data_IF_719045246200
#
_entry.id   IF_719045246200
#
_cell.length_a   1.000
_cell.length_b   1.000
_cell.length_c   1.000
_cell.angle_alpha   90.00
_cell.angle_beta   90.00
_cell.angle_gamma   90.00
#
_symmetry.space_group_name_H-M   'P 1'
#
loop_
_entity.id
_entity.type
_entity.pdbx_description
1 polymer ?
#
# COMPACT_ATOMS: atom_id res chain seq x y z
N UNK A 1 0.71 -3.56 -16.79
CA UNK A 1 1.06 -3.59 -14.79
C UNK A 1 2.44 -4.53 -14.53
N UNK A 2 3.29 -3.78 -13.29
CA UNK A 2 3.90 -4.92 -13.38
C UNK A 2 3.60 -5.76 -12.31
N UNK A 3 4.20 -6.69 -12.30
CA UNK A 3 3.79 -7.98 -10.55
C UNK A 3 3.73 -7.62 -9.37
N UNK A 4 4.15 -6.56 -9.20
CA UNK A 4 4.49 -5.89 -8.22
C UNK A 4 3.17 -5.08 -7.68
N UNK A 5 3.08 -4.38 -8.29
CA UNK A 5 1.26 -3.77 -8.79
C UNK A 5 -0.24 -4.39 -8.73
N UNK A 6 0.48 -5.68 -9.37
CA UNK A 6 -1.13 -6.29 -9.23
C UNK A 6 -1.25 -7.11 -7.87
N UNK A 7 0.30 -7.63 -7.47
CA UNK A 7 0.35 -8.32 -6.25
C UNK A 7 -0.24 -7.13 -4.99
N UNK A 8 0.13 -6.31 -4.88
CA UNK A 8 -0.49 -5.19 -4.12
C UNK A 8 -1.70 -4.76 -4.29
N UNK A 9 -2.33 -5.07 -5.62
CA UNK A 9 -4.26 -4.43 -5.84
C UNK A 9 -4.99 -6.22 -4.97
N UNK A 10 -4.25 -6.93 -5.49
CA UNK A 10 -4.60 -8.34 -4.80
C UNK A 10 -4.88 -8.47 -3.50
N UNK A 11 -4.04 -8.28 -3.00
CA UNK A 11 -3.47 -8.08 -1.31
C UNK A 11 -4.31 -7.16 -0.53
N UNK A 12 -4.27 -5.90 -0.89
CA UNK A 12 -5.24 -4.88 -0.28
C UNK A 12 -6.72 -5.28 -0.61
N UNK A 13 -7.25 -6.08 -1.74
CA UNK A 13 -8.40 -6.77 -2.30
C UNK A 13 -8.98 -7.47 -1.25
N UNK A 14 -8.13 -7.94 -0.49
CA UNK A 14 -8.69 -9.65 0.04
C UNK A 14 -7.97 -9.27 1.49
N UNK A 15 -7.46 -7.93 2.03
CA UNK A 15 -7.22 -7.58 3.71
C UNK A 15 -8.66 -7.14 4.04
N UNK A 16 -8.05 -7.47 5.41
CA UNK A 16 -9.23 -6.44 6.25
C UNK A 16 -9.07 -5.14 6.55
N UNK A 17 -8.15 -4.60 6.29
CA UNK A 17 -7.30 -3.25 6.16
C UNK A 17 -6.31 -2.95 5.09
N UNK A 18 -6.20 -1.96 4.80
CA UNK A 18 -5.21 -1.47 3.74
C UNK A 18 -4.79 -0.13 4.22
N UNK A 19 -4.23 0.19 3.95
CA UNK A 19 -3.32 1.58 3.88
C UNK A 19 -2.30 2.01 3.04
N UNK A 20 -2.11 3.33 2.90
CA UNK A 20 -1.35 3.55 2.07
C UNK A 20 -0.89 4.88 2.22
N UNK A 21 0.58 5.18 2.31
CA UNK A 21 1.30 6.74 2.53
C UNK A 21 2.20 6.98 1.34
N UNK A 22 2.82 8.14 1.11
CA UNK A 22 4.17 8.66 0.15
C UNK A 22 5.09 8.02 1.49
N UNK A 23 6.15 7.77 1.48
CA UNK A 23 7.45 7.89 2.24
C UNK A 23 8.25 9.10 2.16
N UNK A 24 8.68 9.72 3.67
CA UNK A 24 8.97 10.83 3.73
C UNK A 24 10.54 10.57 4.02
N UNK A 25 11.24 11.83 4.48
CA UNK A 25 12.39 12.01 4.74
C UNK A 25 12.58 11.25 6.29
N UNK A 26 11.46 11.58 7.11
CA UNK A 26 11.61 11.09 8.24
C UNK A 26 10.94 9.87 8.69
N UNK A 27 10.39 9.19 7.81
CA UNK A 27 10.61 7.17 7.82
C UNK A 27 11.85 7.00 7.59
N UNK A 28 13.19 7.60 6.61
CA UNK A 28 14.39 7.22 6.76
C UNK A 28 15.18 7.10 7.41
N UNK A 29 14.98 7.93 8.43
CA UNK A 29 16.13 8.16 9.09
C UNK A 29 17.27 9.16 9.20
N UNK A 30 17.47 9.32 7.51
CA UNK A 30 18.50 10.17 7.61
C UNK A 30 18.38 11.74 7.42
N UNK A 31 17.31 12.02 7.63
CA UNK A 31 17.24 13.85 8.24
C UNK A 31 17.97 13.96 9.81
N UNK A 32 18.58 13.07 10.36
CA UNK A 32 19.20 13.26 12.15
C UNK A 32 18.17 12.30 13.12
N UNK A 33 16.74 11.82 12.45
CA UNK A 33 16.13 11.56 12.95
C UNK A 33 16.68 9.65 13.43
N UNK A 34 16.52 9.91 14.76
CA UNK A 34 17.37 7.97 14.99
C UNK A 34 16.01 7.18 15.46
N UNK A 35 14.66 7.41 14.24
CA UNK A 35 13.75 6.77 14.88
C UNK A 35 13.05 6.51 13.33
N UNK A 36 14.34 5.47 12.40
CA UNK A 36 14.14 4.60 11.81
C UNK A 36 12.36 3.89 11.91
N UNK A 37 11.29 4.40 10.68
CA UNK A 37 9.81 3.68 10.70
C UNK A 37 9.00 4.38 10.18
N UNK A 38 8.29 3.22 9.49
CA UNK A 38 6.66 4.33 9.46
C UNK A 38 5.97 4.54 10.11
N UNK A 39 5.76 6.28 10.46
CA UNK A 39 4.55 6.74 10.68
C UNK A 39 3.12 6.57 10.33
N UNK A 40 2.02 6.02 11.27
CA UNK A 40 0.65 5.83 10.96
C UNK A 40 -0.29 6.56 11.83
N UNK A 41 -0.66 7.20 11.24
CA UNK A 41 -1.86 8.40 11.64
C UNK A 41 -2.89 8.01 12.33
N UNK A 42 -3.41 8.61 13.29
CA UNK A 42 -4.23 8.10 13.92
C UNK A 42 -6.06 7.66 14.11
N UNK A 43 -6.54 8.29 12.28
CA UNK A 43 -7.14 7.93 11.44
C UNK A 43 -7.25 6.12 10.70
N UNK A 44 -6.02 5.78 10.82
CA UNK A 44 -5.43 4.44 10.13
C UNK A 44 -5.29 3.74 11.52
N UNK A 45 -5.32 3.52 12.47
CA UNK A 45 -4.92 3.31 13.79
C UNK A 45 -5.46 1.69 13.72
N UNK A 46 -6.58 1.43 13.24
CA UNK A 46 -6.98 0.05 13.12
C UNK A 46 -6.34 -0.64 12.07
N UNK A 47 -5.26 -0.62 11.42
CA UNK A 47 -4.30 -1.25 10.71
C UNK A 47 -3.99 -1.71 11.88
N UNK A 48 -3.39 -1.50 12.98
CA UNK A 48 -2.51 -2.03 13.97
C UNK A 48 -2.76 -2.33 15.01
N UNK A 49 -4.01 -1.94 16.01
CA UNK A 49 -4.87 -2.35 16.30
C UNK A 49 -6.20 -2.55 16.68
N UNK A 50 -7.13 -3.14 17.06
CA UNK A 50 -8.71 -3.40 17.09
C UNK A 50 -8.99 -2.19 17.96
N UNK A 51 -8.16 -1.57 19.31
CA UNK A 51 -8.58 -1.14 19.64
C UNK A 51 -7.38 0.25 20.15
N UNK A 52 -8.01 1.32 19.45
CA UNK A 52 -6.51 2.30 19.65
C UNK A 52 -5.95 2.73 20.85
N UNK A 53 -5.19 3.16 20.88
CA UNK A 53 -4.12 3.18 22.33
C UNK A 53 -4.51 4.25 22.86
N UNK A 54 -4.28 4.55 24.32
CA UNK A 54 -4.94 5.15 25.51
C UNK A 54 -3.86 6.18 25.49
N UNK A 55 -4.02 7.55 25.50
CA UNK A 55 -2.58 8.24 26.01
C UNK A 55 -2.52 8.08 27.54
N UNK A 56 -1.17 7.84 27.56
CA UNK A 56 -0.88 7.98 29.75
C UNK A 56 0.32 6.25 28.96
N UNK A 57 -0.03 5.72 27.96
CA UNK A 57 0.36 4.24 27.88
C UNK A 57 0.81 3.56 26.84
N UNK A 58 1.55 3.21 26.70
CA UNK A 58 2.04 2.72 25.40
C UNK A 58 1.46 1.28 24.91
N UNK A 59 1.73 1.00 23.58
CA UNK A 59 0.75 -0.29 23.18
C UNK A 59 1.99 -0.88 22.26
N UNK A 60 2.02 -2.15 22.03
CA UNK A 60 2.87 -2.57 20.89
C UNK A 60 2.61 -3.99 20.81
N UNK A 61 2.86 -4.61 19.79
CA UNK A 61 2.60 -6.13 18.79
C UNK A 61 4.20 -6.55 18.28
N UNK A 62 4.43 -7.22 17.91
CA UNK A 62 5.07 -8.24 17.30
C UNK A 62 4.21 -8.47 16.30
N UNK A 63 4.41 -8.18 14.76
CA UNK A 63 3.63 -9.34 13.56
C UNK A 63 4.77 -9.37 12.63
N UNK A 64 4.50 -10.24 11.62
CA UNK A 64 5.54 -10.83 10.46
C UNK A 64 4.88 -9.75 9.36
N UNK A 65 5.40 -9.13 8.88
CA UNK A 65 5.27 -8.45 7.10
C UNK A 65 5.87 -8.94 6.23
N UNK A 66 5.63 -9.65 5.15
CA UNK A 66 5.71 -10.48 4.04
C UNK A 66 5.92 -8.85 3.15
N UNK A 67 7.08 -8.90 2.28
CA UNK A 67 7.60 -7.84 1.65
C UNK A 67 7.55 -8.27 -0.17
N UNK A 68 7.37 -7.48 -0.90
CA UNK A 68 7.58 -7.46 -1.83
C UNK A 68 8.94 -8.51 -2.26
N UNK A 69 8.91 -9.39 -3.65
CA UNK A 69 10.70 -9.97 -3.35
C UNK A 69 10.11 -10.92 -2.17
N UNK A 70 9.49 -11.22 -1.65
CA UNK A 70 9.70 -12.42 -0.85
C UNK A 70 10.12 -12.78 0.32
N UNK A 71 10.61 -11.65 0.77
CA UNK A 71 11.22 -11.38 2.09
C UNK A 71 10.37 -10.82 3.38
N UNK A 72 10.38 -10.81 4.34
CA UNK A 72 9.73 -10.72 5.41
C UNK A 72 10.57 -9.96 6.44
N UNK A 73 9.99 -9.59 7.33
CA UNK A 73 10.39 -8.99 8.76
C UNK A 73 9.32 -8.73 10.03
N UNK A 74 10.23 -9.42 10.52
CA UNK A 74 9.55 -9.02 12.50
C UNK A 74 9.37 -8.32 12.35
N UNK A 75 8.36 -7.24 12.55
CA UNK A 75 7.70 -5.41 12.57
C UNK A 75 7.77 -5.63 14.14
N UNK A 76 7.41 -4.45 14.70
CA UNK A 76 6.82 -4.02 15.49
C UNK A 76 5.94 -3.04 15.35
N UNK A 77 4.43 -3.38 15.44
CA UNK A 77 3.39 -2.32 15.60
C UNK A 77 3.46 -1.54 16.79
N UNK A 78 3.67 0.08 16.93
CA UNK A 78 3.75 0.43 18.36
C UNK A 78 2.74 1.84 18.07
N UNK A 79 1.78 2.22 19.37
CA UNK A 79 1.41 3.44 19.68
C UNK A 79 2.07 3.76 21.18
N UNK A 80 3.16 5.18 21.11
CA UNK A 80 3.61 6.07 21.76
C UNK A 80 2.55 7.19 22.38
N UNK A 81 2.27 6.70 23.78
CA UNK A 81 1.22 7.42 24.31
C UNK A 81 1.71 7.91 25.42
N UNK A 82 2.52 7.35 25.97
CA UNK A 82 3.55 8.57 27.47
C UNK A 82 4.25 9.53 26.82
N UNK A 83 4.03 10.26 28.25
CA UNK A 83 4.92 11.84 27.91
C UNK A 83 4.34 12.52 26.86
N UNK A 84 4.94 13.14 26.08
CA UNK A 84 4.17 14.22 25.33
C UNK A 84 4.09 13.31 23.76
N UNK A 85 4.63 12.43 23.39
CA UNK A 85 4.15 11.44 22.29
C UNK A 85 2.68 10.95 22.24
N UNK A 86 2.30 11.20 20.97
CA UNK A 86 0.70 10.45 20.44
C UNK A 86 0.78 9.63 19.18
N UNK A 87 1.35 8.91 18.92
CA UNK A 87 1.57 8.61 17.44
C UNK A 87 1.50 7.07 17.59
N UNK A 88 1.26 6.32 16.25
CA UNK A 88 1.28 4.94 16.09
C UNK A 88 2.90 4.79 14.68
N UNK A 89 3.20 3.77 15.17
CA UNK A 89 4.83 3.58 13.71
C UNK A 89 4.69 1.90 13.73
N UNK A 90 5.16 1.47 12.57
CA UNK A 90 5.88 0.56 12.60
C UNK A 90 7.22 0.54 11.97
N UNK A 91 8.04 -0.77 13.25
CA UNK A 91 9.47 -0.26 13.60
C UNK A 91 10.25 -1.65 13.34
N UNK A 92 11.33 -2.08 13.45
CA UNK A 92 11.88 -3.10 13.19
C UNK A 92 11.56 -3.75 12.31
N UNK A 93 12.51 -3.24 11.07
CA UNK A 93 12.34 -3.95 9.60
C UNK A 93 14.03 -4.89 9.59
N UNK A 94 14.69 -4.38 10.70
CA UNK A 94 16.00 -5.20 10.38
C UNK A 94 16.76 -4.34 9.98
N UNK A 95 18.65 -5.28 9.77
CA UNK A 95 19.88 -4.38 8.90
C UNK A 95 19.35 -4.59 7.64
N UNK A 96 19.38 -3.33 6.74
CA UNK A 96 19.58 -3.30 5.17
C UNK A 96 18.06 -3.85 4.70
N UNK A 97 16.97 -3.00 5.01
CA UNK A 97 15.76 -2.53 4.59
C UNK A 97 15.76 -1.95 3.79
N UNK A 98 15.44 -2.66 2.73
CA UNK A 98 15.63 -1.90 1.20
C UNK A 98 14.86 -0.37 0.93
N UNK A 99 13.96 -0.35 1.74
CA UNK A 99 12.99 1.59 1.40
C UNK A 99 13.27 2.23 2.66
N UNK A 100 14.24 2.42 3.23
CA UNK A 100 14.57 3.20 3.83
C UNK A 100 15.85 4.53 3.43
N UNK A 101 15.80 3.61 1.75
CA UNK A 101 17.09 4.49 1.28
C UNK A 101 16.51 6.10 1.22
N UNK A 102 17.46 7.18 0.74
CA UNK A 102 16.78 8.39 0.33
C UNK A 102 16.36 8.39 -0.79
N UNK A 103 16.60 7.87 -1.95
CA UNK A 103 15.67 7.11 -3.13
C UNK A 103 14.45 6.98 -2.90
N UNK A 104 13.51 6.29 -1.96
CA UNK A 104 12.89 6.08 -1.63
C UNK A 104 11.96 6.85 -0.86
N UNK A 105 12.35 7.75 -1.13
CA UNK A 105 11.40 9.06 -0.77
C UNK A 105 10.93 9.85 -1.56
N UNK A 106 9.21 9.60 -1.68
CA UNK A 106 8.11 10.08 -2.24
C UNK A 106 7.50 8.59 -2.72
N UNK A 107 8.48 7.36 -2.62
CA UNK A 107 7.27 5.98 -3.32
C UNK A 107 6.27 6.21 -2.19
N UNK A 108 5.36 5.30 -2.68
CA UNK A 108 3.93 4.34 -1.99
C UNK A 108 4.40 4.02 -1.13
N UNK A 109 4.26 3.58 0.02
CA UNK A 109 4.29 2.16 0.72
C UNK A 109 2.79 1.97 0.62
N UNK A 110 2.69 1.10 0.68
CA UNK A 110 1.22 -0.09 0.87
C UNK A 110 1.23 -0.72 1.74
N UNK A 111 0.63 -1.11 3.03
CA UNK A 111 0.64 -1.87 4.09
C UNK A 111 -0.71 -2.83 4.28
N UNK A 112 -1.44 -3.69 3.76
CA UNK A 112 -2.37 -4.93 4.02
C UNK A 112 -2.37 -5.81 4.81
N UNK A 113 -3.74 -5.66 5.44
CA UNK A 113 -3.42 -6.60 6.89
C UNK A 113 -4.18 -7.86 6.23
N UNK A 114 -4.22 -9.44 6.53
CA UNK A 114 -3.72 -10.28 5.90
C UNK A 114 -4.89 -11.16 6.83
N UNK A 115 -4.29 -10.92 8.27
CA UNK A 115 -4.90 -11.26 9.88
C UNK A 115 -4.46 -10.34 10.97
N UNK A 116 -4.28 -10.91 12.18
CA UNK A 116 -4.16 -9.92 13.76
C UNK A 116 -2.71 -9.67 13.27
N UNK A 117 -1.64 -10.72 13.13
CA UNK A 117 -0.32 -10.85 12.98
C UNK A 117 0.54 -10.93 11.39
N UNK A 118 -0.32 -10.83 10.93
CA UNK A 118 -0.02 -11.06 9.41
C UNK A 118 -0.28 -10.01 8.51
N UNK A 119 0.68 -9.75 8.07
CA UNK A 119 0.96 -8.17 6.65
C UNK A 119 1.40 -8.35 5.54
N UNK A 120 1.18 -7.38 4.35
CA UNK A 120 1.56 -7.38 3.36
C UNK A 120 1.98 -6.17 3.37
N UNK A 121 3.38 -5.82 2.80
CA UNK A 121 4.17 -4.57 2.28
C UNK A 121 4.70 -4.87 1.00
N UNK A 122 4.06 -3.47 0.53
CA UNK A 122 4.63 -3.14 -0.86
C UNK A 122 4.72 -1.19 -0.86
N UNK A 123 5.88 -1.21 -2.12
CA UNK A 123 6.37 -0.15 -2.07
C UNK A 123 6.68 0.01 -3.81
N UNK A 124 5.85 1.00 -4.44
CA UNK A 124 5.47 1.35 -5.60
C UNK A 124 6.63 2.62 -5.70
N UNK A 125 7.63 2.26 -6.81
CA UNK A 125 8.30 3.39 -7.11
C UNK A 125 8.37 4.20 -8.03
N UNK A 126 7.56 4.11 -9.24
CA UNK A 126 7.28 4.75 -10.37
C UNK A 126 6.24 5.17 -10.25
N UNK A 127 5.80 6.75 -10.75
CA UNK A 127 4.91 7.46 -11.30
C UNK A 127 3.52 6.57 -11.50
N UNK A 128 3.59 5.79 -12.81
CA UNK A 128 2.82 5.13 -13.05
C UNK A 128 2.17 3.54 -12.43
N UNK A 129 3.00 3.13 -11.67
CA UNK A 129 2.21 2.22 -10.54
C UNK A 129 1.23 2.73 -9.56
N UNK A 130 2.09 4.14 -9.00
CA UNK A 130 1.12 5.16 -8.38
C UNK A 130 0.03 5.69 -9.02
N UNK A 131 -0.10 5.91 -10.28
CA UNK A 131 -1.11 6.49 -10.23
C UNK A 131 -2.40 5.01 -10.86
N UNK A 132 -1.67 3.66 -11.52
CA UNK A 132 -2.38 2.52 -12.10
C UNK A 132 -3.12 2.45 -10.29
N UNK A 133 -2.38 2.36 -8.99
CA UNK A 133 -3.05 1.96 -8.15
C UNK A 133 -3.98 3.01 -7.48
N UNK A 134 -3.79 4.11 -7.63
CA UNK A 134 -4.82 5.18 -7.38
C UNK A 134 -5.80 4.93 -8.08
N UNK A 135 -5.72 4.96 -9.17
CA UNK A 135 -6.77 4.70 -10.17
C UNK A 135 -7.68 3.50 -9.94
N UNK A 136 -7.20 2.48 -9.66
CA UNK A 136 -7.73 0.89 -9.57
C UNK A 136 -8.74 1.51 -8.01
N UNK A 137 -7.88 2.14 -7.31
CA UNK A 137 -8.95 1.94 -5.92
C UNK A 137 -9.49 3.57 -5.76
N UNK A 138 -9.77 4.34 -6.48
CA UNK A 138 -10.25 5.87 -6.72
C UNK A 138 -9.95 6.61 -5.86
N UNK A 139 -8.47 6.50 -5.69
CA UNK A 139 -7.81 7.19 -4.52
C UNK A 139 -7.32 8.63 -5.46
N UNK A 140 -6.54 9.51 -4.96
CA UNK A 140 -6.10 10.61 -4.67
C UNK A 140 -4.43 11.11 -3.76
N UNK A 141 -3.79 11.42 -4.01
CA UNK A 141 -2.79 11.81 -3.49
C UNK A 141 -3.16 12.28 -1.68
N UNK A 142 -4.37 12.99 -1.78
CA UNK A 142 -4.56 14.22 -0.44
C UNK A 142 -5.56 12.57 -0.12
N UNK A 143 -5.96 11.43 -0.49
CA UNK A 143 -6.56 10.68 0.47
C UNK A 143 -5.98 9.16 0.73
N UNK A 144 -4.01 9.72 0.40
CA UNK A 144 -3.43 8.83 1.59
C UNK A 144 -3.10 8.93 3.23
N UNK A 145 -2.72 8.62 3.43
CA UNK A 145 -2.23 8.77 5.13
C UNK A 145 -3.58 8.47 6.16
N UNK A 146 -4.26 7.19 5.30
CA UNK A 146 -5.63 7.21 5.92
C UNK A 146 -6.01 5.18 5.32
N UNK A 147 -6.76 4.59 6.20
CA UNK A 147 -7.05 3.55 5.51
C UNK A 147 -8.01 3.24 4.19
N UNK A 148 -7.70 2.71 3.16
CA UNK A 148 -8.31 2.49 2.22
C UNK A 148 -9.32 1.81 2.12
N UNK A 149 -10.86 2.75 1.31
CA UNK A 149 -11.49 2.12 1.67
C UNK A 149 -12.37 0.56 0.75
N UNK A 150 -11.72 -0.41 1.06
CA UNK A 150 -11.84 -1.63 0.21
C UNK A 150 -13.42 -2.08 -0.53
N UNK A 151 -14.34 -1.67 0.79
CA UNK A 151 -15.77 -1.85 0.23
C UNK A 151 -16.38 -1.38 -1.06
N UNK A 152 -16.06 -0.65 -1.54
CA UNK A 152 -16.67 0.39 -2.99
C UNK A 152 -16.04 -0.50 -3.89
N UNK A 153 -16.62 -1.32 -4.72
CA UNK A 153 -16.42 -2.03 -5.56
C UNK A 153 -15.86 -0.81 -6.74
N UNK A 154 -14.93 -1.04 -7.54
CA UNK A 154 -14.92 -0.55 -8.71
C UNK A 154 -15.91 -0.39 -9.60
N UNK A 155 -16.34 1.00 -10.08
CA UNK A 155 -17.25 1.03 -11.26
C UNK A 155 -17.28 -0.23 -12.36
N UNK A 156 -18.35 -0.74 -12.59
CA UNK A 156 -17.72 -1.65 -13.68
C UNK A 156 -17.47 -0.86 -15.26
N UNK A 157 -17.56 0.50 -15.09
CA UNK A 157 -17.05 1.12 -16.31
C UNK A 157 -15.38 1.45 -15.90
N UNK A 158 -14.81 1.45 -14.70
CA UNK A 158 -13.48 1.42 -14.39
C UNK A 158 -12.78 0.03 -14.80
N UNK A 159 -13.13 -0.74 -14.34
CA UNK A 159 -13.30 -2.35 -14.06
C UNK A 159 -12.69 -2.49 -15.86
N UNK A 160 -13.72 -2.11 -16.78
CA UNK A 160 -13.27 -2.18 -18.24
C UNK A 160 -12.57 -0.85 -18.85
N UNK A 161 -12.35 -0.10 -18.07
CA UNK A 161 -11.24 0.82 -18.19
C UNK A 161 -9.93 0.40 -18.49
N UNK A 162 -9.36 -0.14 -17.21
CA UNK A 162 -8.45 -0.66 -16.57
C UNK A 162 -8.00 -2.05 -17.48
N UNK A 163 -8.57 -2.83 -17.61
CA UNK A 163 -8.83 -4.43 -19.07
C UNK A 163 -8.54 -4.18 -20.09
N UNK A 164 -9.39 -2.50 -20.68
CA UNK A 164 -8.57 -1.92 -22.05
C UNK A 164 -7.37 -1.83 -21.80
N UNK A 165 -6.88 -1.10 -20.91
CA UNK A 165 -5.67 -0.38 -20.37
C UNK A 165 -4.80 -1.79 -20.82
N UNK A 166 -4.94 -2.64 -20.34
CA UNK A 166 -4.09 -3.82 -19.93
C UNK A 166 -3.86 -4.59 -21.07
N UNK A 167 -4.88 -4.83 -21.85
CA UNK A 167 -4.79 -5.65 -23.43
C UNK A 167 -4.28 -4.07 -24.56
N UNK A 168 -4.61 -3.12 -24.58
CA UNK A 168 -3.91 -2.28 -25.42
C UNK A 168 -2.33 -2.22 -24.87
N UNK A 169 -2.11 -2.38 -23.98
CA UNK A 169 -0.62 -2.21 -23.33
C UNK A 169 0.16 -3.39 -24.07
N UNK A 170 0.06 -4.64 -24.05
CA UNK A 170 0.07 -5.87 -24.54
C UNK A 170 -0.07 -5.72 -26.08
N UNK A 171 0.05 -4.95 -27.10
CA UNK A 171 0.39 -5.02 -28.04
C UNK A 171 1.71 -4.05 -28.29
N UNK A 172 2.34 -4.20 -29.62
CA UNK A 172 4.06 -3.28 -29.59
C UNK A 172 3.24 -2.09 -30.86
N UNK A 173 1.89 -2.50 -31.63
CA UNK A 173 1.37 -1.42 -32.19
C UNK A 173 -0.05 -1.18 -31.83
N UNK A 174 -0.81 -0.39 -32.37
CA UNK A 174 -2.85 0.16 -31.94
C UNK A 174 -2.99 -1.13 -32.95
N UNK A 175 -3.83 -1.79 -32.29
CA UNK A 175 -4.57 -3.27 -32.59
C UNK A 175 -5.54 -3.11 -34.06
N UNK A 176 -5.11 -3.80 -34.91
CA UNK A 176 -6.63 -4.00 -35.53
C UNK A 176 -7.83 -3.95 -35.32
N UNK A 177 -8.32 -3.51 -36.03
CA UNK A 177 -9.74 -3.43 -36.09
C UNK A 177 -10.40 -5.14 -35.58
N UNK A 178 -9.89 -6.38 -36.04
CA UNK A 178 -10.28 -7.60 -35.37
C UNK A 178 -10.01 -7.73 -34.42
N UNK A 179 -8.84 -7.48 -34.08
CA UNK A 179 -8.66 -7.36 -32.44
C UNK A 179 -9.22 -6.74 -31.51
N UNK A 180 -9.42 -5.68 -31.91
CA UNK A 180 -10.53 -4.48 -30.91
C UNK A 180 -11.84 -4.68 -31.08
N UNK A 181 -12.42 -5.80 -31.94
CA UNK A 181 -13.80 -6.20 -32.05
C UNK A 181 -13.77 -7.60 -30.96
N UNK A 182 -12.59 -8.27 -31.22
CA UNK A 182 -12.59 -9.73 -30.49
C UNK A 182 -12.46 -8.93 -28.35
N UNK A 183 -11.78 -7.74 -28.56
CA UNK A 183 -11.77 -7.14 -27.10
C UNK A 183 -12.88 -6.58 -26.52
N UNK A 184 -13.68 -5.82 -27.22
CA UNK A 184 -15.11 -5.23 -27.07
C UNK A 184 -15.84 -6.93 -27.08
N UNK A 185 -16.06 -8.38 -27.46
CA UNK A 185 -16.62 -9.12 -27.09
C UNK A 185 -16.60 -9.38 -26.39
N UNK A 186 -14.94 -9.64 -25.60
CA UNK A 186 -14.75 -10.33 -24.38
C UNK A 186 -15.19 -9.42 -23.04
N UNK A 187 -14.78 -7.90 -23.41
CA UNK A 187 -15.11 -7.27 -21.95
C UNK A 187 -17.01 -7.46 -21.91
N UNK A 188 -17.86 -7.81 -22.94
CA UNK A 188 -18.81 -7.77 -23.18
C UNK A 188 -19.85 -8.81 -22.23
N UNK A 189 -19.01 -10.30 -22.33
CA UNK A 189 -19.24 -11.44 -22.27
C UNK A 189 -18.96 -11.82 -20.68
N UNK A 190 -18.13 -11.01 -20.07
CA UNK A 190 -17.65 -11.39 -18.74
C UNK A 190 -18.09 -10.12 -18.15
#
# INVERSE_FOLDING_TARGET
>A
MSDILNSAIAKVQSSRHAFCRFITANDTGKNGSHQAGFYIPKCAALLLFDKPGTKGENKSKLVKVKWQDDFFTDSRFIYYGQGTRNEYRITRFGKNFPFFEEENVGDLLIIAQESDDYYHGFVLQTDQEIDDFFAYFNLSPEMTNQLIDISQPISSEEQVHIRIQEVVSSYTDFPGTIQMAQLARDLYNN
#
